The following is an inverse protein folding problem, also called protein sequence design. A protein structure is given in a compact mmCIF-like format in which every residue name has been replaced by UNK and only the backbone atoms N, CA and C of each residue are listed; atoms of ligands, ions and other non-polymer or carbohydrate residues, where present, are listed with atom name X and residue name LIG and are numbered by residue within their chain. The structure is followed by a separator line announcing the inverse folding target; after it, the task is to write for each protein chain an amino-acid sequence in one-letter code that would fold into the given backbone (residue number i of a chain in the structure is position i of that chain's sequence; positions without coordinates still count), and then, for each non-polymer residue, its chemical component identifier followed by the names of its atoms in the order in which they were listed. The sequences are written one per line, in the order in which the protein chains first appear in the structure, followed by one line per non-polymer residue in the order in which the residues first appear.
data_IF_079269264161
#
_entry.id   IF_079269264161
#
_cell.length_a   1.000
_cell.length_b   1.000
_cell.length_c   1.000
_cell.angle_alpha   90.00
_cell.angle_beta   90.00
_cell.angle_gamma   90.00
#
_symmetry.space_group_name_H-M   'P 1'
#
loop_
_entity.id
_entity.type
_entity.pdbx_description
1 polymer ?
#
# COMPACT_ATOMS: atom_id res chain seq x y z
N UNK A 1 -21.47 -22.49 7.95
CA UNK A 1 -21.51 -21.54 6.91
C UNK A 1 -20.10 -21.06 6.00
N UNK A 2 -19.65 -20.97 4.75
CA UNK A 2 -18.20 -20.98 4.29
C UNK A 2 -18.77 -19.65 4.13
N UNK A 3 -17.52 -18.79 4.31
CA UNK A 3 -17.13 -17.42 4.08
C UNK A 3 -16.97 -17.21 2.75
N UNK A 4 -16.60 -16.20 2.14
CA UNK A 4 -15.41 -16.05 1.15
C UNK A 4 -14.56 -16.61 0.70
N UNK A 5 -13.79 -17.22 -0.33
CA UNK A 5 -12.54 -17.31 -0.60
C UNK A 5 -11.96 -16.50 -1.27
N UNK A 6 -10.89 -16.35 -1.09
CA UNK A 6 -9.92 -15.57 -1.76
C UNK A 6 -9.71 -16.33 -3.52
N UNK A 7 -9.37 -15.04 -4.00
CA UNK A 7 -9.54 -15.33 -5.80
C UNK A 7 -8.65 -14.11 -6.02
N UNK A 8 -7.55 -14.53 -6.99
CA UNK A 8 -6.68 -13.66 -7.34
C UNK A 8 -6.95 -12.21 -8.19
N UNK A 9 -8.88 -12.31 -8.30
CA UNK A 9 -9.24 -11.19 -8.68
C UNK A 9 -9.62 -9.91 -7.89
N UNK A 10 -9.77 -10.21 -6.50
CA UNK A 10 -9.81 -10.12 -5.43
C UNK A 10 -8.15 -8.49 -5.72
N UNK A 11 -7.26 -9.07 -5.84
CA UNK A 11 -5.81 -8.11 -5.87
C UNK A 11 -6.56 -6.64 -6.71
N UNK A 12 -7.25 -6.75 -7.89
CA UNK A 12 -7.84 -5.51 -8.67
C UNK A 12 -8.51 -4.66 -7.99
N UNK A 13 -8.81 -4.81 -6.76
CA UNK A 13 -9.62 -3.96 -5.96
C UNK A 13 -8.51 -2.96 -4.86
N UNK A 14 -7.55 -3.84 -4.91
CA UNK A 14 -6.41 -3.06 -3.87
C UNK A 14 -5.58 -2.26 -4.84
N UNK A 15 -5.39 -0.50 -3.52
CA UNK A 15 -5.18 0.44 -4.61
C UNK A 15 -3.92 1.09 -3.80
N UNK A 16 -3.43 2.28 -3.88
CA UNK A 16 -2.75 3.08 -3.46
C UNK A 16 -3.60 4.41 -3.67
N UNK A 17 -3.62 5.32 -2.22
CA UNK A 17 -3.02 6.90 -1.93
C UNK A 17 -2.07 7.03 -2.22
N UNK A 18 -1.26 7.87 -3.51
CA UNK A 18 -0.33 8.35 -3.40
C UNK A 18 -0.08 9.54 -3.31
N UNK A 19 0.51 10.00 -2.46
CA UNK A 19 0.75 11.32 -2.05
C UNK A 19 2.52 11.76 -2.19
N UNK A 20 2.65 12.64 -3.07
CA UNK A 20 4.14 13.82 -2.73
C UNK A 20 4.01 14.92 -2.42
N UNK A 21 5.35 15.96 -2.33
CA UNK A 21 5.45 17.21 -2.01
C UNK A 21 4.08 17.81 -2.71
N UNK A 22 3.78 17.70 -3.28
CA UNK A 22 2.95 18.87 -4.92
C UNK A 22 2.13 18.39 -4.29
N UNK A 23 0.93 16.79 -4.27
CA UNK A 23 -0.25 16.65 -3.44
C UNK A 23 -0.54 16.25 -2.50
N UNK A 24 0.00 16.73 -1.17
CA UNK A 24 0.15 16.30 -0.09
C UNK A 24 -1.45 16.03 0.32
N UNK A 25 -2.69 16.70 -0.18
CA UNK A 25 -3.78 16.72 0.89
C UNK A 25 -5.08 16.41 -0.09
N UNK A 26 -4.84 16.23 -1.28
CA UNK A 26 -5.98 15.57 -2.21
C UNK A 26 -5.29 13.98 -2.49
N UNK A 27 -3.97 13.71 -2.99
CA UNK A 27 -3.61 12.70 -3.27
C UNK A 27 -3.84 12.30 -4.54
N UNK A 28 -3.56 10.80 -5.21
CA UNK A 28 -4.21 10.44 -6.26
C UNK A 28 -3.97 9.23 -6.45
N UNK A 29 -5.36 8.30 -6.71
CA UNK A 29 -5.34 7.02 -6.26
C UNK A 29 -5.05 5.98 -7.78
N UNK A 30 -4.14 5.33 -7.18
CA UNK A 30 -3.97 4.02 -8.48
C UNK A 30 -4.08 2.67 -7.99
N UNK A 31 -4.70 1.57 -8.98
CA UNK A 31 -4.91 0.14 -8.76
C UNK A 31 -3.55 -0.14 -8.69
N UNK A 32 -2.76 -0.99 -7.97
CA UNK A 32 -1.44 -1.97 -8.13
C UNK A 32 -1.51 -2.70 -9.13
N UNK A 33 -2.11 -2.79 -10.10
CA UNK A 33 -2.35 -3.44 -11.30
C UNK A 33 -2.09 -2.51 -12.57
N UNK A 34 -1.88 -0.78 -11.65
CA UNK A 34 -1.80 -0.03 -13.55
C UNK A 34 -0.29 0.45 -12.86
N UNK A 35 0.26 -0.21 -12.68
CA UNK A 35 2.18 -0.20 -12.33
C UNK A 35 2.63 0.76 -13.39
N UNK A 36 2.41 1.46 -14.69
CA UNK A 36 2.38 2.13 -15.83
C UNK A 36 2.21 3.57 -14.71
N UNK A 37 1.09 3.41 -15.02
CA UNK A 37 0.32 5.13 -13.83
C UNK A 37 0.71 5.26 -12.90
N UNK A 38 1.14 3.89 -11.95
CA UNK A 38 2.07 4.61 -11.11
C UNK A 38 3.63 5.21 -10.98
N UNK A 39 4.35 4.22 -12.32
CA UNK A 39 5.67 4.58 -12.72
C UNK A 39 5.86 5.85 -12.95
N UNK A 40 4.55 6.96 -13.74
CA UNK A 40 4.52 7.90 -14.13
C UNK A 40 4.32 8.67 -13.15
N UNK A 41 3.91 8.88 -12.40
CA UNK A 41 3.29 9.61 -11.46
C UNK A 41 4.54 9.71 -9.75
N UNK A 42 5.01 8.74 -9.57
CA UNK A 42 5.74 8.68 -7.89
C UNK A 42 6.87 9.52 -8.64
N UNK A 43 7.15 10.44 -7.59
CA UNK A 43 8.79 10.98 -7.14
C UNK A 43 10.07 9.92 -7.57
N UNK A 44 10.59 9.64 -8.47
CA UNK A 44 11.65 8.93 -8.43
C UNK A 44 13.35 9.52 -7.90
N UNK A 45 13.96 8.48 -7.19
CA UNK A 45 15.19 9.10 -6.21
C UNK A 45 15.28 9.68 -4.87
N UNK A 46 13.89 9.31 -4.40
CA UNK A 46 13.28 9.99 -3.19
C UNK A 46 12.83 8.68 -2.82
N UNK A 47 12.63 8.73 -0.99
CA UNK A 47 12.25 7.94 0.17
C UNK A 47 10.92 7.80 -0.38
N UNK A 48 10.27 6.33 -0.66
CA UNK A 48 9.02 6.22 -0.38
C UNK A 48 8.58 5.26 0.60
N UNK A 49 7.69 6.15 1.13
CA UNK A 49 6.62 5.26 2.41
C UNK A 49 5.30 4.93 2.63
N UNK A 50 4.99 3.58 2.60
CA UNK A 50 4.16 2.78 2.59
C UNK A 50 3.55 2.77 4.04
N UNK A 51 2.44 3.09 3.92
CA UNK A 51 1.59 2.70 5.30
C UNK A 51 0.27 1.83 5.10
N UNK A 52 0.24 0.80 5.86
CA UNK A 52 -0.85 -0.04 5.12
C UNK A 52 -1.53 -0.78 6.60
N UNK A 53 -3.01 -0.14 6.37
CA UNK A 53 -3.87 -0.44 7.55
C UNK A 53 -4.56 -1.66 7.87
N UNK A 54 -4.97 -2.19 9.08
CA UNK A 54 -5.59 -3.79 9.03
C UNK A 54 -6.66 -3.98 8.79
N UNK A 55 -7.23 -5.03 9.27
CA UNK A 55 -8.47 -5.55 9.78
C UNK A 55 -9.65 -4.90 9.79
N UNK A 56 -10.67 -4.51 9.40
CA UNK A 56 -11.87 -3.34 9.24
C UNK A 56 -10.95 -2.06 8.91
N UNK A 57 -10.38 -2.03 8.51
CA UNK A 57 -9.53 -0.52 7.80
C UNK A 57 -9.43 -0.25 6.61
N UNK A 58 -9.48 1.00 6.34
CA UNK A 58 -9.16 1.41 4.99
C UNK A 58 -7.79 2.65 5.20
N UNK A 59 -7.63 2.90 3.66
CA UNK A 59 -6.17 4.35 3.58
C UNK A 59 -6.49 5.60 4.10
N UNK A 60 -7.86 5.47 4.96
CA UNK A 60 -8.18 7.07 5.05
C UNK A 60 -8.46 6.84 6.87
N UNK A 61 -7.76 5.56 7.65
CA UNK A 61 -7.42 5.87 8.55
C UNK A 61 -6.90 7.07 9.20
N UNK A 62 -7.11 7.39 10.41
CA UNK A 62 -6.45 8.47 11.03
C UNK A 62 -5.15 8.33 11.53
N UNK A 63 -4.81 7.62 11.67
CA UNK A 63 -3.26 7.33 11.67
C UNK A 63 -2.30 7.05 10.63
N UNK A 64 -2.80 6.72 9.16
CA UNK A 64 -2.30 7.03 8.23
C UNK A 64 -1.73 8.36 7.99
N UNK A 65 -2.86 9.45 8.20
CA UNK A 65 -2.97 10.63 7.77
C UNK A 65 -2.20 11.51 8.92
N UNK A 66 -2.18 11.24 9.82
CA UNK A 66 -1.00 12.07 11.07
C UNK A 66 0.14 11.23 10.86
N UNK A 67 0.23 10.27 10.49
CA UNK A 67 2.17 9.83 9.96
C UNK A 67 2.22 10.31 8.73
N UNK A 68 1.27 10.65 7.32
CA UNK A 68 1.41 11.08 6.51
C UNK A 68 1.97 12.34 6.43
N UNK A 69 1.29 13.34 7.60
CA UNK A 69 1.92 14.68 7.85
C UNK A 69 2.85 14.87 8.53
N UNK A 70 2.94 14.00 9.50
CA UNK A 70 4.61 13.87 10.03
C UNK A 70 5.93 13.57 9.13
N UNK A 71 5.59 13.05 8.12
CA UNK A 71 6.79 12.46 7.27
C UNK A 71 6.94 13.88 6.16
N UNK A 72 5.82 14.61 5.66
CA UNK A 72 6.47 15.46 4.83
C UNK A 72 6.65 16.49 5.54
N UNK A 73 6.30 16.78 6.73
CA UNK A 73 6.98 17.76 7.70
C UNK A 73 8.63 17.89 7.41
N UNK A 74 9.17 16.70 7.53
CA UNK A 74 11.01 15.78 7.91
C UNK A 74 11.22 15.53 6.65
N UNK A 75 10.88 14.99 5.30
CA UNK A 75 11.10 14.76 4.41
C UNK A 75 10.48 14.78 3.24
N UNK A 76 11.69 15.22 2.38
CA UNK A 76 11.25 14.85 0.83
C UNK A 76 11.15 13.14 0.10
N UNK A 77 9.52 13.32 0.48
CA UNK A 77 9.52 11.62 0.12
C UNK A 77 7.91 11.72 -0.22
N UNK A 78 7.86 10.45 -1.14
CA UNK A 78 6.73 9.81 -1.58
C UNK A 78 6.37 9.06 -0.40
N UNK A 79 4.78 9.40 0.03
CA UNK A 79 4.03 8.33 1.05
C UNK A 79 3.05 8.05 0.33
N UNK A 80 2.48 6.63 0.35
CA UNK A 80 1.72 5.47 0.01
C UNK A 80 1.01 5.18 1.25
N UNK A 81 -0.52 5.42 0.98
CA UNK A 81 -1.47 4.66 2.09
C UNK A 81 -2.05 3.52 1.37
N UNK A 82 -1.41 2.09 1.92
CA UNK A 82 -1.97 1.07 0.60
C UNK A 82 -3.32 0.84 1.55
N UNK A 83 -4.74 0.82 0.60
CA UNK A 83 -5.74 0.25 0.79
C UNK A 83 -6.02 -1.06 -0.17
N UNK A 84 -6.64 -2.16 0.94
CA UNK A 84 -6.78 -3.30 0.84
C UNK A 84 -8.32 -3.50 1.25
N UNK A 85 -9.25 -2.34 1.96
CA UNK A 85 -10.29 -2.53 2.21
C UNK A 85 -11.39 -3.65 1.91
N UNK A 86 -11.67 -3.16 0.71
CA UNK A 86 -12.37 -5.03 0.39
C UNK A 86 -12.24 -6.12 0.88
N UNK A 87 -10.69 -6.43 0.93
CA UNK A 87 -10.28 -8.09 1.11
C UNK A 87 -10.16 -7.95 2.90
N UNK A 88 -9.42 -6.91 3.36
CA UNK A 88 -9.78 -6.95 4.89
C UNK A 88 -11.26 -6.46 5.33
N UNK A 89 -12.45 -6.34 4.76
CA UNK A 89 -13.39 -6.25 5.61
C UNK A 89 -13.98 -7.77 6.52
N UNK A 90 -14.60 -6.90 7.60
CA UNK A 90 -15.51 -8.24 8.25
C UNK A 90 -16.49 -8.68 7.57
N UNK A 91 -16.94 -9.83 8.39
CA UNK A 91 -16.83 -10.53 9.59
C UNK A 91 -15.66 -11.47 9.40
N UNK A 92 -14.97 -11.52 8.23
CA UNK A 92 -14.52 -12.91 7.99
C UNK A 92 -12.75 -12.82 8.03
N UNK A 93 -12.72 -12.90 8.86
CA UNK A 93 -10.91 -12.78 9.63
C UNK A 93 -9.95 -13.72 9.04
N UNK A 94 -10.80 -15.03 8.80
CA UNK A 94 -9.77 -15.65 7.77
C UNK A 94 -9.52 -15.68 6.39
N UNK A 95 -10.40 -15.05 5.59
CA UNK A 95 -10.51 -14.91 4.45
C UNK A 95 -9.26 -13.48 4.56
N UNK A 96 -9.60 -12.53 5.35
CA UNK A 96 -8.57 -11.17 4.93
C UNK A 96 -7.52 -11.67 5.70
N UNK A 97 -7.11 -12.57 6.84
CA UNK A 97 -5.66 -13.33 6.98
C UNK A 97 -4.78 -13.32 5.42
N UNK A 98 -5.64 -14.68 5.05
CA UNK A 98 -5.21 -15.55 3.89
C UNK A 98 -4.62 -14.26 2.65
N UNK A 99 -5.82 -13.51 2.24
CA UNK A 99 -5.62 -12.60 1.56
C UNK A 99 -4.50 -11.28 1.51
N UNK A 100 -3.92 -11.28 3.34
CA UNK A 100 -3.17 -10.19 3.26
C UNK A 100 -1.45 -10.34 3.08
N UNK A 101 -1.46 -11.86 2.85
CA UNK A 101 -0.23 -12.32 2.13
C UNK A 101 0.06 -12.38 0.99
N UNK A 102 -1.50 -12.34 -0.04
CA UNK A 102 -1.25 -12.42 -1.34
C UNK A 102 -1.17 -10.80 -1.75
N UNK A 103 -1.88 -9.69 -1.10
CA UNK A 103 -1.78 -8.34 -0.85
C UNK A 103 -0.22 -8.33 -0.90
N UNK A 104 0.46 -8.80 0.09
CA UNK A 104 1.97 -8.05 0.42
C UNK A 104 2.49 -8.73 -0.71
N UNK A 105 2.69 -9.65 -1.65
CA UNK A 105 3.38 -10.57 -2.66
C UNK A 105 2.71 -9.30 -3.90
N UNK A 106 2.25 -8.79 -4.26
CA UNK A 106 1.83 -8.27 -5.03
C UNK A 106 2.25 -6.84 -5.05
N UNK A 107 2.16 -6.70 -3.90
CA UNK A 107 2.93 -4.92 -3.71
C UNK A 107 4.27 -5.39 -3.53
N UNK A 108 4.47 -6.49 -3.22
CA UNK A 108 6.79 -6.77 -3.71
C UNK A 108 6.77 -6.69 -4.91
N UNK A 109 6.08 -7.60 -5.53
CA UNK A 109 5.87 -7.42 -7.28
C UNK A 109 6.10 -6.02 -7.65
N UNK A 110 5.34 -5.21 -7.34
CA UNK A 110 5.05 -3.61 -8.11
C UNK A 110 6.55 -2.78 -7.27
N UNK A 111 6.79 -3.25 -5.91
CA UNK A 111 8.77 -2.49 -5.42
C UNK A 111 9.60 -3.09 -6.56
N UNK A 112 9.03 -4.37 -6.92
CA UNK A 112 10.39 -4.69 -7.65
C UNK A 112 10.60 -4.03 -9.66
N UNK A 113 9.16 -4.17 -9.63
CA UNK A 113 9.27 -3.53 -11.16
C UNK A 113 9.39 -2.00 -11.11
N UNK A 114 8.97 -1.52 -9.90
CA UNK A 114 9.68 0.19 -9.68
C UNK A 114 11.25 0.35 -9.77
N UNK A 115 11.11 -0.34 -9.12
CA UNK A 115 13.22 -0.95 -9.13
C UNK A 115 13.76 -1.45 -10.10
N UNK A 116 13.43 -2.15 -11.01
CA UNK A 116 13.80 -2.57 -12.34
C UNK A 116 13.73 -1.26 -13.27
N UNK A 117 12.89 -0.67 -13.23
CA UNK A 117 13.11 0.57 -14.13
C UNK A 117 13.36 1.87 -13.47
N UNK A 118 14.76 1.58 -12.66
CA UNK A 118 15.43 2.19 -12.09
C UNK A 118 14.87 3.77 -11.17
N UNK A 119 13.70 3.67 -11.05
CA UNK A 119 12.90 4.83 -10.45
C UNK A 119 13.12 4.97 -8.56
N UNK A 120 12.66 3.76 -8.16
CA UNK A 120 12.87 3.14 -7.07
C UNK A 120 14.31 2.47 -6.65
N UNK A 121 14.70 2.48 -4.96
CA UNK A 121 15.92 2.07 -4.53
C UNK A 121 15.00 1.51 -3.39
N UNK A 122 15.39 -0.03 -3.31
CA UNK A 122 14.17 -0.49 -2.74
C UNK A 122 15.05 -0.36 -0.69
N UNK A 123 16.12 0.16 -0.77
CA UNK A 123 16.48 0.78 0.83
C UNK A 123 16.30 1.93 1.12
N UNK A 124 15.56 2.72 0.30
CA UNK A 124 15.17 3.71 0.62
C UNK A 124 13.19 3.68 0.73
N UNK A 125 12.62 2.68 1.03
CA UNK A 125 11.39 1.80 0.67
C UNK A 125 11.36 1.52 2.45
N UNK A 126 10.21 2.26 2.93
CA UNK A 126 10.00 1.47 4.28
C UNK A 126 8.35 1.23 4.65
N UNK A 127 7.48 0.45 5.17
CA UNK A 127 6.30 -0.67 5.31
C UNK A 127 6.61 -0.03 6.61
N UNK A 128 5.44 0.06 6.95
CA UNK A 128 4.67 -0.02 8.51
C UNK A 128 3.16 -0.35 8.10
N UNK A 129 2.57 -1.74 8.77
CA UNK A 129 1.56 -2.53 8.71
C UNK A 129 1.02 -2.45 9.81
N UNK A 130 0.05 -2.18 10.34
CA UNK A 130 -0.91 -1.66 11.49
C UNK A 130 -1.54 -2.95 11.89
N UNK A 131 -1.60 -4.07 12.85
CA UNK A 131 -2.28 -5.33 12.97
C UNK A 131 -2.16 -6.11 11.91
N UNK A 132 -3.59 -6.95 11.25
CA UNK A 132 -3.29 -7.65 9.98
C UNK A 132 -2.31 -6.66 8.73
N UNK A 133 -2.83 -5.50 8.98
CA UNK A 133 -1.75 -4.92 7.79
C UNK A 133 0.04 -5.31 8.19
N UNK A 134 0.55 -5.67 9.63
CA UNK A 134 1.70 -5.71 9.20
C UNK A 134 2.14 -6.99 8.64
N UNK A 135 1.18 -8.05 8.74
CA UNK A 135 1.23 -9.64 7.80
C UNK A 135 1.42 -8.86 6.13
N UNK A 136 0.86 -7.97 5.60
CA UNK A 136 1.18 -7.41 4.41
C UNK A 136 2.53 -7.70 4.04
N UNK A 137 2.89 -6.21 5.17
CA UNK A 137 4.34 -5.64 5.12
C UNK A 137 5.34 -6.65 5.25
N UNK A 138 5.08 -7.59 6.22
CA UNK A 138 6.20 -8.79 6.01
C UNK A 138 6.23 -9.94 4.24
N UNK A 139 5.05 -9.66 4.23
CA UNK A 139 4.86 -10.81 2.93
C UNK A 139 5.50 -10.04 2.12
N UNK A 140 5.78 -8.64 1.96
CA UNK A 140 6.27 -7.76 0.79
C UNK A 140 7.82 -7.32 0.63
N UNK A 141 8.64 -7.46 2.00
CA UNK A 141 9.69 -8.00 2.03
C UNK A 141 10.43 -8.98 1.95
#
# INVERSE_FOLDING_TARGET
GGGPTFRETDLSTVFVLMYNILNQNAGAKYYLTDKEGILNEIECGVKTMILIHGFTGSAKTSWCEAAKTEMFRKYYCNVWCLDWEYIAAGPWYDYAAEGACNVGKYLGELLAYLHNSGCISLDLVRIWGHSLGAHVAGCAG
#
